data_IF_051538368073
#
_entry.id   IF_051538368073
#
_cell.length_a   1.000
_cell.length_b   1.000
_cell.length_c   1.000
_cell.angle_alpha   90.00
_cell.angle_beta   90.00
_cell.angle_gamma   90.00
#
_symmetry.space_group_name_H-M   'P 1'
#
loop_
_entity.id
_entity.type
_entity.pdbx_description
1 polymer ?
#
# COMPACT_ATOMS: atom_id res chain seq x y z
N UNK A 1 -13.22 21.69 45.77
CA UNK A 1 -12.47 20.65 46.02
C UNK A 1 -12.41 20.46 44.69
N UNK A 2 -10.65 20.27 44.36
CA UNK A 2 -10.33 20.22 42.63
C UNK A 2 -9.93 18.90 42.68
N UNK A 3 -10.78 18.32 41.44
CA UNK A 3 -10.39 17.08 41.16
C UNK A 3 -9.06 17.22 39.65
N UNK A 4 -8.25 16.74 40.45
CA UNK A 4 -6.52 16.63 40.07
C UNK A 4 -6.84 15.33 38.93
N UNK A 5 -7.11 15.81 37.21
CA UNK A 5 -7.39 14.48 36.38
C UNK A 5 -5.83 14.21 36.44
N UNK A 6 -4.76 13.76 36.81
CA UNK A 6 -3.44 12.95 36.42
C UNK A 6 -3.49 12.37 34.64
N UNK A 7 -3.80 13.12 33.95
CA UNK A 7 -3.31 12.65 32.83
C UNK A 7 -1.98 12.31 32.13
N UNK A 8 -1.17 11.26 32.33
CA UNK A 8 -0.24 10.85 32.19
C UNK A 8 0.04 10.68 30.41
N UNK A 9 -0.17 11.73 29.91
CA UNK A 9 0.21 11.84 27.96
C UNK A 9 1.86 11.19 28.59
N UNK A 10 1.76 10.03 28.17
CA UNK A 10 3.00 9.64 27.63
C UNK A 10 3.43 9.77 26.58
N UNK A 11 4.11 10.91 26.09
CA UNK A 11 4.69 11.59 24.75
C UNK A 11 5.79 10.54 24.60
N UNK A 12 5.77 9.92 23.68
CA UNK A 12 6.89 9.04 23.41
C UNK A 12 7.88 9.71 22.67
N UNK A 13 9.21 9.89 23.63
CA UNK A 13 10.33 10.68 23.25
C UNK A 13 10.60 10.24 21.99
N UNK A 14 11.29 11.45 20.82
CA UNK A 14 11.76 11.00 19.40
C UNK A 14 12.68 9.63 19.46
N UNK A 15 13.86 9.98 20.55
CA UNK A 15 14.80 8.78 20.86
C UNK A 15 13.90 7.34 21.03
N UNK A 16 12.82 7.65 21.90
CA UNK A 16 12.56 6.02 22.18
C UNK A 16 11.40 5.44 20.85
N UNK A 17 11.37 6.39 19.91
CA UNK A 17 10.82 5.89 18.39
C UNK A 17 12.17 5.50 17.58
N UNK A 18 13.71 5.95 18.02
CA UNK A 18 14.65 5.50 16.72
C UNK A 18 15.19 4.76 17.86
N UNK A 19 15.21 4.04 18.75
CA UNK A 19 15.69 2.94 19.62
C UNK A 19 14.70 1.76 19.05
N UNK A 20 13.38 2.14 19.06
CA UNK A 20 12.13 0.87 18.91
C UNK A 20 12.90 0.55 17.29
N UNK A 21 13.01 1.18 16.24
CA UNK A 21 13.47 1.10 15.07
C UNK A 21 14.55 0.44 14.53
N UNK A 22 15.67 0.89 15.62
CA UNK A 22 16.74 0.52 14.87
C UNK A 22 17.07 -1.19 15.09
N UNK A 23 16.08 -1.95 15.58
CA UNK A 23 16.43 -3.13 15.62
C UNK A 23 15.53 -3.66 14.54
N UNK A 24 15.06 -3.24 13.23
CA UNK A 24 13.96 -3.95 12.26
C UNK A 24 14.60 -3.32 10.80
N UNK A 25 15.06 -4.23 10.09
CA UNK A 25 15.84 -3.38 8.69
C UNK A 25 14.31 -2.55 8.01
N UNK A 26 14.40 -1.46 7.57
CA UNK A 26 13.18 -0.62 7.11
C UNK A 26 13.01 -1.23 5.31
N UNK A 27 12.10 -1.26 5.29
CA UNK A 27 11.31 -1.43 4.28
C UNK A 27 10.49 -0.50 3.42
N UNK A 28 11.81 -0.25 1.87
CA UNK A 28 11.18 0.41 1.48
C UNK A 28 9.73 0.10 0.54
N UNK A 29 9.81 1.33 -0.40
CA UNK A 29 8.02 1.37 -1.41
C UNK A 29 8.39 1.49 -2.85
N UNK A 30 7.83 0.55 -3.57
CA UNK A 30 8.24 0.90 -4.87
C UNK A 30 6.99 0.94 -5.83
N UNK A 31 6.89 2.55 -5.50
CA UNK A 31 5.62 3.06 -6.26
C UNK A 31 5.76 3.20 -7.72
N UNK A 32 4.87 2.56 -8.39
CA UNK A 32 4.07 3.21 -9.63
C UNK A 32 2.67 3.66 -9.48
N UNK A 33 3.58 5.00 -10.12
CA UNK A 33 2.30 5.83 -10.67
C UNK A 33 1.60 6.34 -11.91
N UNK A 34 0.28 6.63 -12.28
CA UNK A 34 -0.27 7.32 -13.33
C UNK A 34 -0.24 8.67 -12.95
N UNK A 35 -0.42 9.21 -14.31
CA UNK A 35 -1.01 10.85 -14.54
C UNK A 35 -2.33 10.86 -14.09
N UNK A 36 -2.72 11.83 -13.00
CA UNK A 36 -3.92 11.74 -12.85
C UNK A 36 -5.40 12.63 -13.27
N UNK A 37 -4.29 13.69 -14.02
CA UNK A 37 -5.46 14.68 -14.64
C UNK A 37 -4.72 15.08 -15.94
N UNK A 38 -4.82 16.22 -16.52
CA UNK A 38 -4.42 17.01 -17.68
C UNK A 38 -2.94 17.10 -17.16
N UNK A 39 -2.00 17.30 -18.49
CA UNK A 39 -0.64 17.41 -17.95
C UNK A 39 -0.35 18.60 -17.28
N UNK A 40 -0.43 19.41 -17.82
CA UNK A 40 -0.20 21.06 -16.90
C UNK A 40 -0.55 21.06 -15.10
N UNK A 41 -1.47 20.23 -14.48
CA UNK A 41 -1.64 19.89 -13.24
C UNK A 41 -2.16 18.59 -12.42
N UNK A 42 -0.66 17.49 -12.74
CA UNK A 42 -1.12 16.32 -12.29
C UNK A 42 -0.65 16.18 -10.91
N UNK A 43 -1.40 16.31 -9.62
CA UNK A 43 -1.15 15.82 -8.32
C UNK A 43 -0.52 14.46 -8.88
N UNK A 44 0.20 14.30 -7.55
CA UNK A 44 1.27 13.40 -7.10
C UNK A 44 1.44 12.45 -5.32
N UNK A 45 1.31 11.42 -5.65
CA UNK A 45 1.81 10.47 -4.72
C UNK A 45 3.41 11.23 -3.78
N UNK A 46 4.24 11.03 -4.67
CA UNK A 46 5.41 11.21 -4.61
C UNK A 46 5.57 12.43 -3.53
N UNK A 47 5.05 13.39 -3.37
CA UNK A 47 5.36 14.40 -1.64
C UNK A 47 5.15 13.60 -0.56
N UNK A 48 4.00 12.65 -0.81
CA UNK A 48 3.93 11.81 0.68
C UNK A 48 4.90 10.53 0.87
N UNK A 49 5.08 10.49 -0.12
CA UNK A 49 6.49 9.24 -0.38
C UNK A 49 7.90 10.18 0.55
N UNK A 50 8.31 10.94 0.00
CA UNK A 50 8.93 11.93 0.32
C UNK A 50 8.91 12.43 1.84
N UNK A 51 8.03 12.56 2.34
CA UNK A 51 7.37 13.31 3.48
C UNK A 51 7.83 11.83 4.76
N UNK A 52 7.90 10.57 4.12
CA UNK A 52 8.36 9.30 4.49
C UNK A 52 9.52 9.46 4.93
N UNK A 53 10.32 9.40 4.08
CA UNK A 53 11.51 8.86 3.30
C UNK A 53 12.36 10.28 4.40
N UNK A 54 11.69 11.31 4.53
CA UNK A 54 12.43 12.74 5.65
C UNK A 54 11.89 12.54 7.17
N UNK A 55 11.47 11.64 7.19
CA UNK A 55 10.92 11.43 8.55
C UNK A 55 11.90 10.42 9.46
N UNK A 56 11.52 10.59 10.64
CA UNK A 56 12.25 9.68 11.62
C UNK A 56 12.02 8.04 10.92
N UNK A 57 11.58 7.66 10.04
CA UNK A 57 11.56 6.48 9.66
C UNK A 57 12.27 6.08 8.82
N UNK A 58 13.08 7.13 7.76
CA UNK A 58 13.66 6.96 6.80
C UNK A 58 13.42 6.15 5.43
N UNK A 59 11.89 5.87 5.31
CA UNK A 59 11.10 5.01 4.15
C UNK A 59 11.95 5.13 2.82
N UNK A 60 12.88 4.26 2.43
CA UNK A 60 13.43 4.88 0.88
C UNK A 60 12.07 4.39 -0.18
N UNK A 61 12.37 4.92 -0.98
CA UNK A 61 11.52 4.31 -2.12
C UNK A 61 11.74 4.25 -3.57
N UNK A 62 11.49 3.70 -4.53
CA UNK A 62 11.26 3.89 -6.14
C UNK A 62 10.16 4.58 -6.57
N UNK A 63 10.41 5.53 -6.64
CA UNK A 63 9.09 6.02 -8.09
C UNK A 63 8.87 6.33 -9.33
N UNK A 64 8.20 6.04 -10.08
CA UNK A 64 8.20 5.59 -11.90
C UNK A 64 6.68 5.72 -12.45
N UNK A 65 6.51 6.98 -13.10
CA UNK A 65 5.57 7.44 -13.74
C UNK A 65 5.27 6.01 -14.68
N UNK A 66 4.12 5.75 -15.32
CA UNK A 66 3.39 4.56 -15.87
C UNK A 66 2.15 4.86 -16.77
N UNK A 67 2.62 4.80 -17.84
CA UNK A 67 1.18 5.50 -18.84
C UNK A 67 0.74 4.69 -19.95
N UNK A 68 1.44 3.47 -20.13
CA UNK A 68 1.40 2.16 -20.81
C UNK A 68 1.45 0.85 -19.99
N UNK A 69 0.94 0.06 -20.39
CA UNK A 69 0.52 -1.35 -20.19
C UNK A 69 1.90 -2.15 -20.50
N UNK A 70 2.96 -1.88 -21.11
CA UNK A 70 4.59 -2.58 -21.58
C UNK A 70 5.04 -1.90 -20.49
N UNK A 71 4.81 -0.43 -19.86
CA UNK A 71 5.66 0.07 -18.91
C UNK A 71 5.34 -0.80 -17.82
N UNK A 72 3.93 -0.50 -17.17
CA UNK A 72 3.37 -1.16 -16.18
C UNK A 72 4.05 -2.60 -15.81
N UNK A 73 3.77 -3.41 -17.17
CA UNK A 73 4.77 -4.93 -16.84
C UNK A 73 6.02 -5.07 -16.74
N UNK A 74 6.80 -3.92 -17.19
CA UNK A 74 8.15 -3.99 -17.52
C UNK A 74 8.55 -3.49 -15.63
N UNK A 75 7.67 -2.83 -15.03
CA UNK A 75 8.47 -2.15 -13.82
C UNK A 75 7.97 -3.44 -12.56
N UNK A 76 6.61 -4.06 -12.63
CA UNK A 76 6.22 -5.41 -11.94
C UNK A 76 7.87 -6.40 -12.43
N UNK A 77 7.51 -6.77 -13.79
CA UNK A 77 9.17 -7.63 -13.96
C UNK A 77 10.11 -7.44 -13.19
N UNK A 78 10.30 -6.16 -12.96
CA UNK A 78 11.94 -5.39 -12.43
C UNK A 78 11.37 -5.43 -10.63
N UNK A 79 10.45 -4.97 -9.90
CA UNK A 79 10.01 -5.09 -8.56
C UNK A 79 10.18 -6.47 -7.82
N UNK A 80 9.81 -7.84 -9.12
CA UNK A 80 9.48 -8.93 -8.55
C UNK A 80 11.42 -9.63 -8.66
N UNK A 81 12.63 -8.62 -9.03
CA UNK A 81 13.56 -9.43 -8.76
C UNK A 81 14.50 -8.97 -7.11
N UNK A 82 15.14 -10.41 -6.82
CA UNK A 82 16.25 -10.16 -6.05
C UNK A 82 16.88 -9.11 -5.74
N UNK A 83 17.56 -8.12 -6.52
CA UNK A 83 17.78 -6.81 -5.91
C UNK A 83 16.89 -5.74 -5.69
N UNK A 84 15.78 -5.79 -5.67
CA UNK A 84 14.95 -5.17 -4.90
C UNK A 84 13.95 -5.46 -3.72
N UNK A 85 14.30 -6.87 -3.07
CA UNK A 85 13.87 -7.57 -1.94
C UNK A 85 14.27 -6.80 -0.87
N UNK A 86 14.99 -5.00 -1.02
CA UNK A 86 14.84 -3.99 -0.06
C UNK A 86 13.49 -3.23 -0.02
N UNK A 87 12.48 -3.48 -0.97
CA UNK A 87 11.42 -2.62 -1.42
C UNK A 87 10.55 -3.58 -1.94
N UNK A 88 10.16 -4.45 -0.42
CA UNK A 88 8.84 -5.63 -0.47
C UNK A 88 7.58 -4.41 -0.76
N UNK A 89 7.32 -3.31 -0.77
CA UNK A 89 6.01 -3.11 -0.64
C UNK A 89 5.95 -2.28 -1.83
N UNK A 90 4.85 -2.82 -3.11
CA UNK A 90 4.57 -2.43 -4.09
C UNK A 90 2.87 -1.17 -3.90
N UNK A 91 3.49 0.21 -4.36
CA UNK A 91 1.90 0.99 -4.35
C UNK A 91 2.10 0.84 -5.89
N UNK A 92 0.97 0.81 -5.89
CA UNK A 92 -0.10 0.97 -7.77
C UNK A 92 -0.95 2.26 -7.02
N UNK A 93 -0.23 3.40 -7.52
CA UNK A 93 -1.13 4.43 -7.34
C UNK A 93 -1.88 5.14 -8.69
N UNK A 94 -2.78 4.39 -8.97
CA UNK A 94 -3.70 4.81 -10.29
C UNK A 94 -5.21 5.19 -10.13
N UNK A 95 -5.49 5.24 -11.34
CA UNK A 95 -7.34 5.42 -11.02
C UNK A 95 -8.03 3.96 -11.25
N UNK A 96 -8.77 3.25 -10.63
CA UNK A 96 -9.76 2.24 -10.62
C UNK A 96 -10.97 2.16 -10.48
N UNK A 97 -11.11 0.98 -10.84
CA UNK A 97 -12.87 0.94 -10.83
C UNK A 97 -12.69 -0.87 -10.55
N UNK A 98 -13.59 -1.47 -10.23
CA UNK A 98 -14.36 -2.60 -9.43
C UNK A 98 -13.24 -3.41 -9.92
N UNK A 99 -12.10 -4.21 -9.77
CA UNK A 99 -11.33 -5.41 -10.23
C UNK A 99 -10.23 -5.10 -11.59
N UNK A 100 -10.12 -4.04 -11.40
CA UNK A 100 -8.91 -3.04 -12.65
C UNK A 100 -8.33 -2.02 -12.32
N UNK A 101 -7.18 -1.92 -12.29
CA UNK A 101 -5.97 -0.21 -12.30
C UNK A 101 -6.39 0.27 -13.79
N UNK A 102 -6.73 1.53 -13.98
CA UNK A 102 -6.50 2.14 -14.80
C UNK A 102 -5.60 3.36 -14.96
N UNK A 103 -4.91 3.97 -15.92
CA UNK A 103 -3.90 4.86 -16.10
C UNK A 103 -3.58 4.81 -17.70
N UNK A 104 -2.94 6.28 -17.61
CA UNK A 104 -3.01 7.30 -19.08
C UNK A 104 -4.32 7.93 -19.81
N UNK A 105 -4.06 8.22 -20.52
CA UNK A 105 -5.68 8.72 -21.15
C UNK A 105 -6.50 7.44 -21.38
N UNK A 106 -7.84 7.48 -20.63
CA UNK A 106 -8.87 6.51 -20.21
C UNK A 106 -9.53 6.49 -21.43
N UNK A 107 -9.27 7.71 -22.50
CA UNK A 107 -10.30 7.26 -23.82
C UNK A 107 -9.60 6.45 -24.77
N UNK A 108 -8.36 6.18 -24.37
CA UNK A 108 -7.34 5.03 -25.23
C UNK A 108 -8.17 3.56 -24.78
N UNK A 109 -8.30 2.67 -26.06
CA UNK A 109 -8.15 1.36 -25.89
C UNK A 109 -6.64 0.59 -25.06
N UNK A 110 -6.67 0.37 -23.79
CA UNK A 110 -5.38 -0.10 -23.35
C UNK A 110 -4.66 0.34 -21.47
N UNK A 111 -5.63 1.69 -21.73
CA UNK A 111 -5.36 2.39 -20.30
C UNK A 111 -6.47 1.25 -19.50
N UNK A 112 -6.29 0.11 -19.50
CA UNK A 112 -6.96 -0.73 -18.35
C UNK A 112 -5.99 -2.26 -18.11
N UNK A 113 -6.23 -2.56 -16.71
CA UNK A 113 -5.48 -3.91 -16.74
C UNK A 113 -6.13 -4.39 -15.01
N UNK A 114 -6.61 -5.83 -15.19
CA UNK A 114 -7.63 -6.52 -15.22
C UNK A 114 -6.62 -6.77 -13.81
N UNK A 115 -7.46 -7.41 -12.62
CA UNK A 115 -6.78 -8.43 -11.59
C UNK A 115 -6.20 -9.44 -11.82
N UNK A 116 -6.83 -9.81 -12.88
CA UNK A 116 -6.31 -11.52 -14.11
C UNK A 116 -5.05 -11.21 -14.20
N UNK A 117 -4.82 -10.23 -15.17
CA UNK A 117 -3.67 -9.99 -15.93
C UNK A 117 -2.70 -9.69 -14.89
N UNK A 118 -2.77 -8.44 -13.91
CA UNK A 118 -2.15 -8.94 -12.63
C UNK A 118 -1.68 -9.74 -12.15
N UNK A 119 -1.95 -10.81 -11.96
CA UNK A 119 -2.14 -11.56 -10.86
C UNK A 119 -0.83 -12.91 -12.26
N UNK A 120 -1.45 -13.22 -13.54
CA UNK A 120 -0.65 -13.44 -14.23
C UNK A 120 0.87 -13.17 -14.52
N UNK A 121 1.10 -11.72 -14.54
CA UNK A 121 2.47 -10.90 -14.31
C UNK A 121 3.30 -11.41 -12.90
N UNK A 122 2.33 -11.44 -11.59
CA UNK A 122 3.24 -11.43 -10.72
C UNK A 122 2.69 -13.42 -10.14
N UNK A 123 2.26 -14.03 -10.75
CA UNK A 123 2.33 -15.39 -10.37
C UNK A 123 3.38 -16.02 -9.24
N UNK A 124 2.85 -16.44 -8.21
CA UNK A 124 4.23 -17.01 -7.63
C UNK A 124 5.76 -16.35 -7.21
N UNK A 125 5.35 -14.66 -7.82
CA UNK A 125 6.34 -13.92 -7.06
C UNK A 125 6.53 -13.11 -6.22
N UNK A 126 5.44 -13.07 -5.25
CA UNK A 126 5.54 -11.91 -4.45
C UNK A 126 5.35 -12.41 -3.09
N UNK A 127 6.65 -13.47 -2.77
CA UNK A 127 6.39 -14.08 -1.58
C UNK A 127 6.86 -12.92 -0.19
N UNK A 128 6.29 -12.70 0.68
CA UNK A 128 6.80 -11.82 1.50
C UNK A 128 6.65 -10.45 1.26
N UNK A 129 6.01 -9.95 0.24
CA UNK A 129 6.09 -8.59 -0.42
C UNK A 129 4.22 -8.30 0.06
N UNK A 130 4.23 -7.22 -0.10
CA UNK A 130 2.71 -6.91 0.32
C UNK A 130 2.55 -5.74 -1.18
N UNK A 131 1.24 -5.94 -1.65
CA UNK A 131 0.85 -4.91 -2.78
C UNK A 131 -0.20 -4.31 -2.34
N UNK A 132 -0.72 -2.51 -2.38
CA UNK A 132 -1.18 -1.97 -2.05
C UNK A 132 -1.53 -1.13 -3.21
N UNK A 133 -3.20 -0.96 -3.02
CA UNK A 133 -3.72 -0.55 -4.55
C UNK A 133 -4.23 1.06 -3.92
N UNK A 134 -3.27 2.06 -4.34
CA UNK A 134 -4.23 3.57 -4.07
C UNK A 134 -4.64 4.27 -5.19
N UNK A 135 -5.74 3.17 -5.30
CA UNK A 135 -6.53 2.94 -6.56
C UNK A 135 -8.59 3.12 -6.00
N UNK A 136 -9.37 4.10 -6.83
CA UNK A 136 -10.92 3.69 -6.18
C UNK A 136 -10.85 2.08 -6.44
N UNK A 137 -12.04 2.17 -5.57
CA UNK A 137 -13.07 0.70 -6.14
C UNK A 137 -12.47 -0.83 -6.33
N UNK A 138 -10.87 -0.65 -6.81
CA UNK A 138 -10.36 -1.93 -7.24
C UNK A 138 -10.52 -3.28 -6.50
N UNK A 139 -10.68 -2.55 -4.59
CA UNK A 139 -10.37 -3.81 -4.41
C UNK A 139 -11.94 -4.51 -3.83
N UNK A 140 -13.10 -3.60 -4.87
CA UNK A 140 -14.60 -4.10 -4.20
C UNK A 140 -14.78 -5.00 -4.68
N UNK A 141 -13.98 -6.17 -5.48
CA UNK A 141 -13.90 -7.50 -5.24
C UNK A 141 -14.36 -7.97 -4.64
N UNK A 142 -15.41 -9.55 -4.49
CA UNK A 142 -15.38 -10.68 -3.62
C UNK A 142 -14.48 -11.42 -3.03
N UNK A 143 -14.59 -11.40 -1.89
CA UNK A 143 -13.71 -12.04 -0.91
C UNK A 143 -12.76 -13.05 -1.64
N UNK A 144 -13.37 -14.42 -2.16
CA UNK A 144 -12.88 -14.96 -3.10
C UNK A 144 -11.99 -14.79 -3.90
N UNK A 145 -12.39 -13.98 -4.59
CA UNK A 145 -11.63 -13.36 -6.05
C UNK A 145 -10.33 -12.87 -5.63
N UNK A 146 -10.11 -11.58 -4.47
CA UNK A 146 -9.10 -11.13 -3.76
C UNK A 146 -8.13 -12.42 -2.69
N UNK A 147 -9.11 -13.40 -2.40
CA UNK A 147 -7.80 -14.60 -1.74
C UNK A 147 -6.84 -15.18 -3.04
N UNK A 148 -8.13 -15.36 -3.91
CA UNK A 148 -7.28 -15.97 -5.45
C UNK A 148 -6.00 -15.03 -5.27
N UNK A 149 -6.62 -13.96 -6.01
CA UNK A 149 -5.20 -13.10 -6.24
C UNK A 149 -3.82 -13.28 -5.21
N UNK A 150 -4.26 -13.35 -3.95
CA UNK A 150 -3.26 -13.95 -2.83
C UNK A 150 -2.92 -15.23 -2.83
N UNK A 151 -3.50 -16.21 -3.50
CA UNK A 151 -2.76 -17.27 -3.43
C UNK A 151 -2.33 -17.00 -4.10
N UNK A 152 -2.27 -17.28 -6.00
CA UNK A 152 -1.44 -16.96 -7.17
C UNK A 152 -0.41 -16.37 -6.99
N UNK A 153 -0.51 -15.01 -6.19
CA UNK A 153 0.55 -14.12 -6.47
C UNK A 153 1.77 -14.19 -5.53
N UNK A 154 1.16 -15.16 -5.09
CA UNK A 154 2.27 -15.29 -3.52
C UNK A 154 2.35 -14.44 -2.40
N UNK A 155 1.21 -13.29 -2.67
CA UNK A 155 1.32 -12.23 -1.87
C UNK A 155 1.23 -12.45 -0.26
N UNK A 156 2.21 -11.69 0.40
CA UNK A 156 1.94 -11.66 1.97
C UNK A 156 0.51 -10.98 2.24
N UNK A 157 -0.04 -10.04 1.62
CA UNK A 157 -0.97 -9.28 1.92
C UNK A 157 -1.23 -8.35 0.78
N UNK A 158 -2.47 -7.72 0.54
CA UNK A 158 -3.15 -7.15 -0.38
C UNK A 158 -3.99 -6.22 0.63
N UNK A 159 -3.95 -4.69 -0.06
CA UNK A 159 -4.49 -4.00 0.86
C UNK A 159 -4.90 -2.55 -0.44
N UNK A 160 -5.76 -2.05 -0.25
CA UNK A 160 -6.97 -1.20 -1.55
C UNK A 160 -7.68 -0.36 -1.00
N UNK A 161 -8.81 0.18 -1.44
CA UNK A 161 -10.28 0.74 -1.24
C UNK A 161 -11.16 -0.18 -2.23
N UNK A 162 -12.43 -0.32 -1.68
CA UNK A 162 -13.21 -1.28 -1.74
C UNK A 162 -14.29 -0.10 -2.76
N UNK A 163 -14.34 1.05 -2.51
CA UNK A 163 -15.27 1.89 -3.30
C UNK A 163 -14.34 3.55 -3.88
N UNK A 164 -15.36 4.74 -4.70
CA UNK A 164 -14.55 5.67 -4.87
C UNK A 164 -14.08 6.79 -3.15
N UNK A 165 -12.56 7.17 -3.69
CA UNK A 165 -11.75 7.62 -2.94
C UNK A 165 -11.59 9.50 -3.06
N UNK A 166 -11.50 9.64 -1.93
CA UNK A 166 -10.83 10.93 -1.48
C UNK A 166 -9.89 11.11 -1.65
N UNK A 167 -9.13 11.91 -2.53
CA UNK A 167 -7.66 11.67 -2.87
C UNK A 167 -6.57 12.05 -1.44
N UNK A 168 -7.10 13.40 -0.84
CA UNK A 168 -6.44 13.86 0.04
C UNK A 168 -6.30 12.95 1.49
N UNK A 169 -7.27 12.20 1.60
CA UNK A 169 -7.49 11.47 2.64
C UNK A 169 -6.92 10.24 2.81
N UNK A 170 -7.12 9.35 1.51
CA UNK A 170 -6.57 8.21 0.96
C UNK A 170 -5.11 8.43 1.62
N UNK A 171 -4.53 9.02 0.45
CA UNK A 171 -2.79 9.36 1.07
C UNK A 171 -2.84 9.67 2.23
N UNK A 172 -3.76 10.58 3.15
CA UNK A 172 -3.34 10.04 4.91
C UNK A 172 -3.25 8.84 5.42
N UNK A 173 -4.22 8.20 4.78
CA UNK A 173 -4.76 6.73 5.28
C UNK A 173 -3.26 5.50 5.22
N UNK A 174 -3.29 5.84 3.78
CA UNK A 174 -1.91 5.51 2.95
C UNK A 174 -0.44 5.34 4.01
N UNK A 175 -0.29 7.17 4.11
CA UNK A 175 1.18 7.07 4.59
C UNK A 175 0.94 6.57 5.84
N UNK A 176 -0.18 6.18 7.04
CA UNK A 176 -0.24 5.82 8.36
C UNK A 176 0.13 4.34 8.46
N UNK A 177 -0.55 3.75 7.02
CA UNK A 177 -0.49 2.13 6.33
C UNK A 177 1.09 1.95 6.20
N UNK A 178 2.14 2.71 5.38
CA UNK A 178 3.10 2.45 5.33
C UNK A 178 4.29 2.28 6.32
N UNK A 179 3.97 3.69 7.41
CA UNK A 179 4.54 3.94 8.74
C UNK A 179 4.10 2.96 9.57
N UNK A 180 3.08 1.95 9.62
CA UNK A 180 2.94 0.60 10.29
C UNK A 180 3.35 -0.35 10.12
N UNK A 181 3.64 -0.18 8.65
CA UNK A 181 4.42 -1.87 8.59
C UNK A 181 5.79 -1.49 8.80
N UNK A 182 6.41 -0.47 9.01
CA UNK A 182 7.85 -0.38 9.63
C UNK A 182 8.01 -0.88 10.94
N UNK A 183 6.64 -0.95 11.82
CA UNK A 183 6.83 -1.12 13.05
C UNK A 183 6.76 -2.61 13.32
N UNK A 184 6.20 -3.77 12.61
CA UNK A 184 6.19 -5.04 12.26
C UNK A 184 6.75 -5.86 11.26
N UNK A 185 6.85 -7.17 11.97
CA UNK A 185 7.84 -7.75 10.90
C UNK A 185 6.80 -8.25 9.69
N UNK A 186 7.62 -8.66 8.23
CA UNK A 186 6.68 -9.01 6.90
C UNK A 186 6.39 -10.23 7.48
N UNK A 187 5.72 -11.15 7.87
CA UNK A 187 4.70 -12.16 8.28
C UNK A 187 3.01 -12.04 8.78
N UNK A 188 2.89 -12.97 8.37
CA UNK A 188 1.49 -12.93 8.32
C UNK A 188 1.10 -12.27 9.56
N UNK A 189 1.95 -12.61 11.52
CA UNK A 189 1.32 -12.37 12.37
C UNK A 189 1.66 -10.67 12.62
N UNK A 190 2.60 -10.51 11.77
CA UNK A 190 2.83 -9.05 11.28
C UNK A 190 2.08 -7.93 10.96
N UNK A 191 1.68 -8.66 9.72
CA UNK A 191 0.83 -7.81 9.43
C UNK A 191 -0.37 -7.97 10.06
N UNK A 192 -0.97 -8.99 10.61
CA UNK A 192 -2.21 -8.51 11.25
C UNK A 192 -1.99 -7.64 12.45
N UNK A 193 -0.64 -7.50 13.38
CA UNK A 193 -0.80 -6.85 14.29
C UNK A 193 -0.95 -5.29 13.06
N UNK A 194 -0.58 -4.93 11.95
CA UNK A 194 -0.35 -3.68 11.15
C UNK A 194 -1.97 -3.48 10.95
N UNK A 195 -2.52 -4.42 10.56
CA UNK A 195 -3.85 -4.53 10.30
C UNK A 195 -4.65 -3.91 11.66
N UNK A 196 -4.73 -4.71 12.80
CA UNK A 196 -5.58 -3.96 13.84
C UNK A 196 -5.08 -2.88 14.26
N UNK A 197 -3.58 -2.03 14.29
CA UNK A 197 -2.81 -1.24 14.53
C UNK A 197 -3.87 0.13 13.69
N UNK A 198 -3.64 -0.01 12.63
CA UNK A 198 -4.52 0.75 11.22
C UNK A 198 -5.66 1.08 11.62
N UNK A 199 -6.72 -0.03 12.18
CA UNK A 199 -8.27 -0.11 12.59
C UNK A 199 -8.14 0.49 13.79
N UNK A 200 -7.57 0.54 15.04
CA UNK A 200 -7.36 0.96 16.07
C UNK A 200 -7.08 2.64 16.00
N UNK A 201 -6.49 3.21 15.49
CA UNK A 201 -5.63 4.50 15.14
C UNK A 201 -6.40 5.26 14.12
N UNK A 202 -7.29 4.63 13.03
CA UNK A 202 -7.47 5.70 12.00
C UNK A 202 -8.96 4.73 11.66
N UNK A 203 -9.79 3.86 12.42
CA UNK A 203 -10.58 3.30 12.01
C UNK A 203 -12.13 3.87 11.84
N UNK A 204 -12.63 4.69 11.89
CA UNK A 204 -13.40 6.39 11.03
C UNK A 204 -12.79 6.09 9.77
N UNK A 205 -11.26 6.42 9.62
CA UNK A 205 -11.16 6.69 8.08
C UNK A 205 -11.40 5.49 7.06
N UNK A 206 -10.79 4.37 7.97
CA UNK A 206 -11.18 2.69 7.26
C UNK A 206 -12.42 2.73 6.75
N UNK A 207 -13.41 2.78 7.60
CA UNK A 207 -14.51 2.40 7.17
C UNK A 207 -15.37 3.45 6.51
N UNK A 208 -14.71 4.93 6.43
CA UNK A 208 -15.53 6.23 5.49
C UNK A 208 -14.60 5.73 4.53
N UNK A 209 -13.10 5.45 3.89
CA UNK A 209 -12.45 4.93 2.91
C UNK A 209 -13.13 3.39 2.02
N UNK A 210 -13.88 2.38 3.01
CA UNK A 210 -13.83 1.26 2.71
C UNK A 210 -12.32 0.60 2.29
N UNK A 211 -11.44 0.94 3.52
CA UNK A 211 -10.13 0.68 3.08
C UNK A 211 -10.16 -0.97 4.01
N UNK A 212 -9.10 -2.09 3.05
CA UNK A 212 -9.22 -3.20 2.92
C UNK A 212 -8.09 -3.64 3.28
N UNK A 213 -7.42 -4.90 4.08
CA UNK A 213 -6.13 -5.38 4.02
C UNK A 213 -6.68 -7.02 4.60
N UNK A 214 -6.76 -7.59 3.22
CA UNK A 214 -6.57 -8.94 2.86
C UNK A 214 -5.52 -9.30 3.14
N UNK A 215 -5.42 -11.02 4.11
CA UNK A 215 -3.65 -11.18 4.53
C UNK A 215 -3.48 -13.04 3.39
N UNK A 216 -2.62 -13.11 3.67
CA UNK A 216 -2.80 -14.79 3.06
C UNK A 216 -2.76 -15.53 4.55
N UNK A 217 -3.58 -16.34 4.30
CA UNK A 217 -3.79 -17.52 4.92
C UNK A 217 -3.27 -18.64 4.85
N UNK A 218 -2.71 -19.45 6.02
CA UNK A 218 -2.46 -20.68 5.88
C UNK A 218 -3.26 -21.26 4.91
N UNK A 219 -2.54 -22.36 4.04
CA UNK A 219 -3.26 -23.38 3.39
C UNK A 219 -3.54 -24.25 4.72
N UNK A 220 -5.23 -24.48 3.89
CA UNK A 220 -5.85 -25.45 5.06
C UNK A 220 -4.83 -27.14 4.60
N UNK A 221 -4.75 -27.41 5.99
CA UNK A 221 -4.49 -29.06 6.07
C UNK A 221 -4.67 -29.92 5.35
#
# INVERSE_FOLDING_TARGET
MFIRLKERKTVMQLRDYTLAHARTKVRGIFCLETDWSEVRTSPSVEPMLELLKQSPLQIPFVHRNVVTIDTLDYYLKKWTQRRHDDFPILYLAFHGIEGEVQFGDLRRRGARVTLDQLEETLRGRCSGRVIHFGCCQTLGVSQRRLRRFILETDALAVSGYEKDIDWVRSAGLDFSFFASIQQNTMTVPGMRAVRRRVLLRQGREVRSLAFRIALREPKPR
#
